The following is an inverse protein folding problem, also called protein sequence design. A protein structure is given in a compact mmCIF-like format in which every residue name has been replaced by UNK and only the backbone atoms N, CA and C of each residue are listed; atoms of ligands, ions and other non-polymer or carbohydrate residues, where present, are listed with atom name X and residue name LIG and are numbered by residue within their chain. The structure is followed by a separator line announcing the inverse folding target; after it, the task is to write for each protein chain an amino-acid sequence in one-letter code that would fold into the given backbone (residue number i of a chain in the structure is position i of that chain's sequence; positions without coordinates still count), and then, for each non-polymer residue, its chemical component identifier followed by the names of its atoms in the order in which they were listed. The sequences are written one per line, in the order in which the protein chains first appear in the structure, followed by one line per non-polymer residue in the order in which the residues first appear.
data_IF_817077807668
#
_entry.id   IF_817077807668
#
_cell.length_a   1.000
_cell.length_b   1.000
_cell.length_c   1.000
_cell.angle_alpha   90.00
_cell.angle_beta   90.00
_cell.angle_gamma   90.00
#
_symmetry.space_group_name_H-M   'P 1'
#
loop_
_entity.id
_entity.type
_entity.pdbx_description
1 polymer ?
#
# COMPACT_ATOMS: atom_id res chain seq x y z
N UNK A 1 -81.08 -50.06 -42.21
CA UNK A 1 -79.76 -50.30 -42.69
C UNK A 1 -79.08 -49.15 -42.04
N UNK A 2 -78.00 -48.90 -41.33
CA UNK A 2 -77.58 -47.86 -40.52
C UNK A 2 -75.93 -47.70 -41.09
N UNK A 3 -76.19 -46.18 -42.33
CA UNK A 3 -74.74 -45.91 -43.00
C UNK A 3 -73.85 -44.95 -42.00
N UNK A 4 -72.91 -45.38 -41.35
CA UNK A 4 -72.15 -44.06 -40.31
C UNK A 4 -71.33 -43.03 -41.38
N UNK A 5 -72.48 -41.96 -40.94
CA UNK A 5 -71.34 -40.63 -41.25
C UNK A 5 -69.70 -40.82 -41.22
N UNK A 6 -68.83 -40.40 -42.41
CA UNK A 6 -67.84 -40.74 -42.00
C UNK A 6 -67.50 -38.88 -41.69
N UNK A 7 -66.53 -38.29 -40.69
CA UNK A 7 -66.32 -36.88 -40.20
C UNK A 7 -65.21 -36.57 -40.62
N UNK A 8 -65.61 -35.52 -41.08
CA UNK A 8 -64.37 -34.37 -41.88
C UNK A 8 -63.31 -34.15 -40.81
N UNK A 9 -62.67 -34.74 -40.39
CA UNK A 9 -61.96 -34.18 -39.43
C UNK A 9 -60.54 -34.90 -39.34
N UNK A 10 -59.97 -35.33 -40.59
CA UNK A 10 -58.51 -35.40 -41.11
C UNK A 10 -57.57 -33.91 -41.26
N UNK A 11 -57.91 -33.57 -41.79
CA UNK A 11 -57.42 -32.29 -41.89
C UNK A 11 -57.35 -30.98 -40.53
N UNK A 12 -58.32 -31.31 -39.48
CA UNK A 12 -57.90 -30.41 -38.40
C UNK A 12 -57.13 -31.07 -37.31
N UNK A 13 -56.56 -32.52 -37.57
CA UNK A 13 -56.10 -33.68 -36.48
C UNK A 13 -54.69 -33.42 -37.15
N UNK A 14 -54.37 -32.93 -38.44
CA UNK A 14 -53.20 -32.92 -39.27
C UNK A 14 -52.38 -31.31 -38.85
N UNK A 15 -53.61 -30.50 -38.59
CA UNK A 15 -53.08 -28.87 -38.55
C UNK A 15 -52.53 -28.89 -36.76
N UNK A 16 -53.59 -29.69 -35.81
CA UNK A 16 -53.22 -30.05 -34.51
C UNK A 16 -52.22 -30.36 -34.31
N UNK A 17 -51.45 -31.77 -34.81
CA UNK A 17 -50.65 -32.34 -34.70
C UNK A 17 -49.20 -31.53 -35.37
N UNK A 18 -49.20 -30.48 -36.16
CA UNK A 18 -48.11 -30.08 -36.47
C UNK A 18 -47.60 -28.70 -35.91
N UNK A 19 -48.67 -27.96 -35.29
CA UNK A 19 -48.83 -27.02 -34.63
C UNK A 19 -48.24 -27.64 -33.06
N UNK A 20 -48.74 -29.12 -32.59
CA UNK A 20 -48.26 -29.54 -31.34
C UNK A 20 -46.67 -29.95 -31.11
N UNK A 21 -46.19 -30.36 -32.52
CA UNK A 21 -44.47 -30.66 -32.59
C UNK A 21 -44.46 -29.19 -33.09
N UNK A 22 -44.89 -27.93 -33.34
CA UNK A 22 -43.73 -26.64 -33.58
C UNK A 22 -44.08 -26.43 -31.91
N UNK A 23 -44.87 -26.42 -31.29
CA UNK A 23 -44.60 -25.85 -29.71
C UNK A 23 -43.70 -27.14 -28.91
N UNK A 24 -43.76 -28.38 -29.14
CA UNK A 24 -42.63 -29.22 -28.66
C UNK A 24 -40.98 -28.64 -28.85
N UNK A 25 -40.88 -28.46 -30.13
CA UNK A 25 -39.61 -28.01 -30.74
C UNK A 25 -39.32 -26.90 -30.02
N UNK A 26 -40.09 -25.76 -29.82
CA UNK A 26 -39.83 -24.11 -29.02
C UNK A 26 -39.52 -24.60 -27.61
N UNK A 27 -40.35 -26.07 -26.73
CA UNK A 27 -39.80 -25.89 -25.58
C UNK A 27 -38.82 -26.72 -25.49
N UNK A 28 -37.75 -26.97 -26.23
CA UNK A 28 -36.95 -28.12 -26.01
C UNK A 28 -35.81 -26.89 -26.77
N UNK A 29 -36.26 -25.83 -27.55
CA UNK A 29 -35.18 -24.57 -27.77
C UNK A 29 -34.66 -23.72 -26.47
N UNK A 30 -36.08 -23.45 -26.10
CA UNK A 30 -35.75 -22.86 -24.65
C UNK A 30 -35.27 -23.55 -23.35
N UNK A 31 -35.40 -25.03 -23.28
CA UNK A 31 -34.70 -25.63 -21.78
C UNK A 31 -33.87 -25.74 -22.43
N UNK A 32 -33.04 -25.97 -23.56
CA UNK A 32 -31.78 -25.59 -23.93
C UNK A 32 -31.39 -24.50 -23.32
N UNK A 33 -31.65 -22.94 -24.30
CA UNK A 33 -30.96 -21.88 -23.19
C UNK A 33 -31.75 -21.46 -22.05
N UNK A 34 -32.34 -22.04 -20.98
CA UNK A 34 -32.34 -22.14 -19.68
C UNK A 34 -30.98 -22.95 -19.35
N UNK A 35 -31.06 -24.29 -19.85
CA UNK A 35 -30.39 -25.03 -19.39
C UNK A 35 -28.67 -24.54 -19.36
N UNK A 36 -28.41 -23.61 -20.95
CA UNK A 36 -27.02 -23.01 -21.03
C UNK A 36 -26.84 -21.68 -20.23
N UNK A 37 -27.55 -21.29 -20.17
CA UNK A 37 -27.50 -19.59 -18.93
C UNK A 37 -27.82 -20.04 -17.68
N UNK A 38 -28.05 -21.33 -17.08
CA UNK A 38 -27.66 -22.02 -15.90
C UNK A 38 -26.08 -22.30 -15.39
N UNK A 39 -25.58 -22.99 -16.46
CA UNK A 39 -24.40 -23.51 -16.70
C UNK A 39 -23.69 -21.62 -16.14
N UNK A 40 -23.82 -21.22 -16.79
CA UNK A 40 -23.35 -19.99 -16.65
C UNK A 40 -23.66 -19.10 -15.13
N UNK A 41 -24.73 -19.13 -14.91
CA UNK A 41 -25.11 -18.72 -13.56
C UNK A 41 -24.53 -19.73 -12.18
N UNK A 42 -24.19 -20.84 -12.69
CA UNK A 42 -23.98 -21.80 -11.72
C UNK A 42 -22.23 -20.93 -11.34
N UNK A 43 -22.05 -21.41 -9.71
CA UNK A 43 -20.56 -20.83 -9.62
C UNK A 43 -19.66 -21.99 -9.83
N UNK A 44 -19.10 -21.27 -10.95
CA UNK A 44 -18.09 -22.23 -11.44
C UNK A 44 -17.24 -22.77 -9.91
N UNK A 45 -16.77 -24.10 -9.74
CA UNK A 45 -16.47 -24.65 -8.68
C UNK A 45 -14.89 -24.10 -8.82
N UNK A 46 -14.18 -23.33 -8.79
CA UNK A 46 -12.74 -22.86 -8.90
C UNK A 46 -12.45 -23.74 -8.03
N UNK A 47 -11.92 -24.56 -8.71
CA UNK A 47 -10.44 -25.57 -8.00
C UNK A 47 -9.33 -24.63 -6.87
N UNK A 48 -9.37 -23.71 -7.73
CA UNK A 48 -8.63 -22.87 -7.12
C UNK A 48 -9.24 -22.17 -5.66
N UNK A 49 -10.61 -21.75 -5.31
CA UNK A 49 -11.08 -21.81 -4.38
C UNK A 49 -11.41 -22.41 -3.53
N UNK A 50 -11.33 -24.22 -3.92
CA UNK A 50 -11.06 -25.46 -3.05
C UNK A 50 -9.96 -25.23 -2.07
N UNK A 51 -8.87 -24.99 -3.07
CA UNK A 51 -7.36 -24.96 -2.39
C UNK A 51 -7.40 -24.27 -1.67
N UNK A 52 -7.72 -22.55 -2.31
CA UNK A 52 -7.47 -21.67 -1.04
C UNK A 52 -8.25 -21.66 0.34
N UNK A 53 -9.42 -22.33 0.50
CA UNK A 53 -10.46 -23.01 1.20
C UNK A 53 -9.21 -23.52 2.11
N UNK A 54 -9.08 -25.15 1.66
CA UNK A 54 -8.35 -25.79 2.75
C UNK A 54 -6.66 -25.25 3.05
N UNK A 55 -6.16 -24.25 2.07
CA UNK A 55 -5.07 -23.62 3.30
C UNK A 55 -5.50 -22.37 3.60
N UNK A 56 -6.08 -22.15 3.31
CA UNK A 56 -6.82 -20.71 4.87
C UNK A 56 -7.67 -21.91 6.14
N UNK A 57 -8.20 -23.15 6.09
CA UNK A 57 -8.12 -24.11 6.98
C UNK A 57 -7.04 -24.75 7.84
N UNK A 58 -5.71 -24.44 7.27
CA UNK A 58 -4.77 -25.62 7.31
C UNK A 58 -4.68 -26.80 7.05
N UNK A 59 -5.61 -27.44 6.56
CA UNK A 59 -5.85 -28.93 6.07
C UNK A 59 -4.69 -28.84 5.14
N UNK A 60 -3.87 -27.95 4.17
CA UNK A 60 -3.37 -28.37 3.59
C UNK A 60 -1.78 -27.50 3.97
N UNK A 61 -0.70 -27.19 4.09
CA UNK A 61 0.48 -26.69 4.19
C UNK A 61 1.11 -26.82 2.78
N UNK A 62 1.71 -25.49 2.55
CA UNK A 62 2.07 -25.33 1.29
C UNK A 62 3.66 -25.80 1.06
N UNK A 63 3.32 -27.34 0.23
CA UNK A 63 4.41 -28.50 0.44
C UNK A 63 5.38 -27.80 -1.20
N UNK A 64 5.36 -26.88 -1.39
CA UNK A 64 6.31 -26.36 -2.69
C UNK A 64 7.06 -24.92 -2.52
N UNK A 65 8.09 -24.93 -1.30
CA UNK A 65 9.33 -24.41 -0.77
C UNK A 65 10.24 -25.27 -2.16
N UNK A 66 10.09 -24.36 -3.14
CA UNK A 66 11.74 -24.58 -4.03
C UNK A 66 12.35 -24.55 -3.54
N UNK A 67 13.92 -25.49 -3.51
CA UNK A 67 14.58 -25.38 -2.51
C UNK A 67 15.87 -23.83 -2.24
N UNK A 68 15.54 -22.90 -3.20
CA UNK A 68 15.85 -21.71 -3.15
C UNK A 68 15.14 -20.71 -2.16
N UNK A 69 14.15 -21.16 -1.84
CA UNK A 69 13.23 -20.24 -1.27
C UNK A 69 13.46 -20.17 0.40
N UNK A 70 13.71 -21.83 0.49
CA UNK A 70 13.93 -22.70 1.63
C UNK A 70 15.30 -22.15 1.98
N UNK A 71 16.63 -22.06 1.28
CA UNK A 71 17.44 -21.60 1.92
C UNK A 71 17.71 -20.32 2.03
N UNK A 72 16.74 -19.45 1.41
CA UNK A 72 16.75 -17.86 1.77
C UNK A 72 16.31 -18.07 3.54
N UNK A 73 15.06 -18.78 3.28
CA UNK A 73 14.45 -18.78 4.93
C UNK A 73 15.06 -18.69 5.80
N UNK A 74 16.03 -19.92 6.12
CA UNK A 74 17.09 -19.91 6.70
C UNK A 74 18.68 -19.19 7.09
N UNK A 75 18.89 -18.42 5.88
CA UNK A 75 19.70 -17.17 5.93
C UNK A 75 18.91 -16.43 6.54
N UNK A 76 18.47 -15.85 6.14
CA UNK A 76 17.15 -14.91 7.19
C UNK A 76 17.53 -15.03 8.21
N UNK A 77 16.97 -16.53 9.07
CA UNK A 77 16.34 -16.86 10.30
C UNK A 77 18.20 -16.50 10.93
N UNK A 78 19.02 -16.79 10.39
CA UNK A 78 20.27 -17.00 11.20
C UNK A 78 21.06 -15.42 11.04
N UNK A 79 20.38 -14.87 10.26
CA UNK A 79 20.87 -13.17 10.40
C UNK A 79 19.88 -12.50 11.49
N UNK A 80 19.04 -12.72 11.90
CA UNK A 80 18.22 -12.43 12.78
C UNK A 80 19.03 -12.77 13.88
N UNK A 81 19.19 -14.00 14.10
CA UNK A 81 20.09 -14.48 15.17
C UNK A 81 21.09 -13.65 15.53
N UNK A 82 21.99 -13.62 14.50
CA UNK A 82 23.28 -12.93 14.67
C UNK A 82 23.17 -11.21 14.43
N UNK A 83 22.15 -10.69 14.99
CA UNK A 83 21.64 -9.53 14.68
C UNK A 83 21.61 -9.09 16.10
N UNK A 84 21.81 -9.45 18.04
CA UNK A 84 22.20 -8.89 18.84
C UNK A 84 22.87 -8.02 18.95
N UNK A 85 22.94 -6.81 19.27
CA UNK A 85 24.25 -5.70 18.94
C UNK A 85 24.23 -4.78 17.45
N UNK A 86 23.16 -4.41 17.46
CA UNK A 86 23.19 -3.21 17.22
C UNK A 86 22.65 -1.83 17.70
N UNK A 87 22.35 -1.53 18.85
CA UNK A 87 21.47 -0.72 19.40
C UNK A 87 22.58 0.73 18.64
N UNK A 88 21.75 0.81 17.56
CA UNK A 88 21.66 2.57 17.26
C UNK A 88 21.70 3.28 18.38
N UNK A 89 21.83 3.84 19.51
CA UNK A 89 21.68 4.67 20.35
C UNK A 89 21.81 5.74 19.60
N UNK A 90 20.93 6.26 18.89
CA UNK A 90 20.42 7.76 18.60
C UNK A 90 21.33 8.67 19.64
N UNK A 91 21.56 9.41 19.69
CA UNK A 91 21.61 10.71 20.43
C UNK A 91 20.43 10.97 20.89
N UNK A 92 19.85 10.35 21.82
CA UNK A 92 18.84 10.68 22.63
C UNK A 92 19.47 11.52 23.79
N UNK A 93 19.81 12.59 23.70
CA UNK A 93 20.08 13.71 24.21
C UNK A 93 18.64 14.58 24.44
N UNK A 94 17.34 13.92 25.29
CA UNK A 94 16.62 14.95 25.49
C UNK A 94 16.77 16.69 25.58
N UNK A 95 16.29 17.14 24.62
CA UNK A 95 16.46 18.27 24.38
C UNK A 95 15.86 19.36 25.83
N UNK A 96 16.50 19.81 26.43
CA UNK A 96 16.27 20.10 27.98
C UNK A 96 16.57 21.60 27.40
N UNK A 97 15.59 22.34 26.29
CA UNK A 97 15.33 23.51 26.46
C UNK A 97 15.50 24.26 27.80
N UNK A 98 16.67 24.71 28.37
CA UNK A 98 16.38 25.39 29.13
C UNK A 98 15.75 26.86 28.47
N UNK A 99 13.97 27.22 28.52
CA UNK A 99 13.81 28.55 28.71
C UNK A 99 13.67 29.18 27.54
N UNK A 100 12.86 28.40 26.43
CA UNK A 100 11.98 28.89 25.84
C UNK A 100 11.58 27.84 24.52
N UNK A 101 10.36 28.51 23.78
CA UNK A 101 9.18 27.41 23.28
C UNK A 101 10.39 27.31 21.54
N UNK A 102 11.17 27.88 21.33
CA UNK A 102 11.84 28.20 19.96
C UNK A 102 13.55 28.32 20.50
N UNK A 103 14.63 27.31 19.84
CA UNK A 103 16.10 27.59 19.71
C UNK A 103 16.09 28.90 19.70
N UNK A 104 15.53 29.82 18.64
CA UNK A 104 15.84 31.22 18.55
C UNK A 104 15.80 31.90 20.43
N UNK A 105 14.74 32.14 20.80
CA UNK A 105 14.32 32.60 22.00
C UNK A 105 14.97 31.79 22.96
N UNK A 106 16.01 30.54 23.17
CA UNK A 106 16.71 30.07 23.80
C UNK A 106 18.11 30.80 23.81
N UNK A 107 18.62 31.29 22.85
CA UNK A 107 19.46 31.96 22.20
C UNK A 107 19.67 33.78 22.89
N UNK A 108 18.29 33.80 22.66
CA UNK A 108 18.18 35.35 23.37
C UNK A 108 18.27 35.17 24.87
N UNK A 109 17.70 33.76 25.63
CA UNK A 109 17.77 33.79 26.85
C UNK A 109 19.13 33.44 27.28
N UNK A 110 20.03 33.11 27.12
CA UNK A 110 21.36 32.63 26.94
C UNK A 110 22.33 33.69 27.06
N UNK A 111 21.89 34.63 25.98
CA UNK A 111 22.69 35.92 25.70
C UNK A 111 22.61 36.78 27.24
N UNK A 112 21.44 37.23 27.46
CA UNK A 112 21.05 37.39 28.50
C UNK A 112 22.18 37.12 29.84
N UNK A 113 21.70 35.56 29.87
CA UNK A 113 22.50 35.27 31.18
C UNK A 113 23.89 35.16 30.76
N UNK A 114 24.39 35.46 29.70
CA UNK A 114 25.45 36.00 29.78
C UNK A 114 26.23 37.36 30.00
N UNK A 115 25.30 38.33 29.43
CA UNK A 115 25.75 39.86 29.57
C UNK A 115 25.43 40.17 30.92
N UNK A 116 24.41 39.74 31.95
CA UNK A 116 24.20 39.62 32.90
C UNK A 116 25.18 38.89 33.89
N UNK A 117 26.11 37.57 33.64
CA UNK A 117 27.19 37.33 34.20
C UNK A 117 28.56 38.09 33.68
N UNK A 118 28.55 38.72 33.06
CA UNK A 118 29.90 39.90 32.77
C UNK A 118 29.69 41.11 32.67
N UNK A 119 28.51 41.73 33.50
CA UNK A 119 28.05 42.84 33.58
C UNK A 119 28.88 43.66 34.70
N UNK A 120 29.48 42.87 35.68
CA UNK A 120 29.95 43.12 36.84
C UNK A 120 31.55 43.68 36.31
N UNK A 121 32.03 44.50 36.87
CA UNK A 121 32.93 45.08 36.71
C UNK A 121 34.57 44.35 37.19
N UNK A 122 33.90 43.33 38.07
CA UNK A 122 34.83 42.34 38.78
C UNK A 122 34.09 40.89 38.47
N UNK A 123 33.67 40.07 37.41
CA UNK A 123 33.23 38.82 37.60
C UNK A 123 33.47 38.00 38.52
N UNK A 124 33.06 37.55 39.33
CA UNK A 124 33.09 36.36 40.28
C UNK A 124 33.25 35.25 39.48
N UNK A 125 34.40 33.72 40.40
CA UNK A 125 34.47 33.08 39.30
C UNK A 125 33.71 31.86 38.58
N UNK A 126 32.78 32.24 39.56
CA UNK A 126 31.20 31.48 39.35
C UNK A 126 30.47 32.17 38.22
N UNK A 127 30.46 33.13 37.99
CA UNK A 127 29.80 34.07 37.10
C UNK A 127 30.31 33.89 35.74
N UNK A 128 31.97 33.43 35.31
CA UNK A 128 33.11 33.24 34.41
C UNK A 128 32.30 32.11 34.17
N UNK A 129 32.27 30.90 34.69
CA UNK A 129 31.73 29.37 34.53
C UNK A 129 29.85 29.56 34.08
N UNK A 130 29.56 30.17 34.96
CA UNK A 130 27.73 30.70 34.46
C UNK A 130 27.82 31.39 32.72
N UNK A 131 28.64 32.24 32.44
CA UNK A 131 28.98 32.76 31.11
C UNK A 131 29.82 31.69 29.92
N UNK A 132 30.77 31.04 30.73
CA UNK A 132 31.23 29.68 29.47
C UNK A 132 30.19 28.82 29.59
N UNK A 133 29.64 28.50 30.14
CA UNK A 133 28.62 27.35 30.06
C UNK A 133 27.25 28.08 28.99
N UNK A 134 26.80 29.03 29.32
CA UNK A 134 25.81 29.84 28.73
C UNK A 134 26.19 29.51 27.15
N UNK A 135 27.58 29.99 26.95
CA UNK A 135 28.22 30.42 25.27
C UNK A 135 28.61 28.93 24.91
N UNK A 136 28.73 28.17 25.52
CA UNK A 136 29.04 26.67 24.97
C UNK A 136 27.68 25.97 24.65
N UNK A 137 26.23 26.31 25.20
CA UNK A 137 25.18 25.97 25.13
C UNK A 137 24.25 26.79 24.04
N UNK A 138 24.77 28.02 23.89
CA UNK A 138 24.56 29.11 22.79
C UNK A 138 24.96 28.46 21.45
N UNK A 139 26.61 27.81 21.52
CA UNK A 139 27.25 27.07 20.09
C UNK A 139 26.11 25.64 19.45
N UNK A 140 25.83 24.78 21.15
CA UNK A 140 24.95 23.94 20.41
C UNK A 140 23.79 24.15 19.94
N UNK A 141 23.15 25.16 20.40
CA UNK A 141 21.81 25.45 19.44
C UNK A 141 21.92 25.71 18.48
N UNK A 142 22.96 26.62 18.27
CA UNK A 142 23.26 27.53 16.72
C UNK A 142 23.53 26.35 15.69
N UNK A 143 24.57 25.45 16.52
CA UNK A 143 24.69 24.20 15.15
C UNK A 143 23.69 23.36 15.34
N UNK A 144 22.28 23.44 16.08
CA UNK A 144 21.00 22.47 15.72
C UNK A 144 20.22 23.10 14.67
N UNK A 145 20.41 24.42 14.70
CA UNK A 145 19.05 25.58 13.93
C UNK A 145 19.56 25.32 12.30
N UNK A 146 21.50 25.56 12.22
CA UNK A 146 22.05 25.49 11.04
C UNK A 146 21.41 23.63 10.45
N UNK A 147 21.39 22.70 11.10
CA UNK A 147 21.66 20.87 11.09
C UNK A 147 20.01 21.58 10.53
N UNK A 148 19.25 22.32 10.86
CA UNK A 148 17.82 22.06 10.58
C UNK A 148 17.29 22.89 9.77
N UNK A 149 17.89 23.89 9.04
CA UNK A 149 17.88 24.53 7.81
C UNK A 149 18.48 23.95 6.59
N UNK A 150 19.16 23.34 6.89
CA UNK A 150 19.81 22.49 5.76
C UNK A 150 19.12 20.97 5.14
N UNK A 151 18.72 20.51 6.49
CA UNK A 151 17.43 19.70 6.30
C UNK A 151 16.27 19.86 6.17
N UNK A 152 15.71 21.30 5.71
CA UNK A 152 14.61 21.71 5.32
C UNK A 152 14.86 22.43 3.76
N UNK A 153 16.16 22.76 3.44
CA UNK A 153 16.64 23.01 1.97
C UNK A 153 16.73 21.50 1.22
N UNK A 154 17.17 20.07 1.92
CA UNK A 154 17.19 19.45 1.57
C UNK A 154 16.10 18.30 0.95
N UNK A 155 15.29 18.94 1.57
CA UNK A 155 13.48 18.41 1.56
C UNK A 155 12.87 19.23 0.53
N UNK A 156 13.10 20.43 0.64
CA UNK A 156 12.67 21.50 -0.36
C UNK A 156 13.17 20.80 -2.34
N UNK A 157 14.27 20.57 -1.60
CA UNK A 157 15.04 20.33 -3.29
C UNK A 157 14.39 18.55 -4.03
N UNK A 158 14.59 18.32 -2.99
CA UNK A 158 13.68 16.70 -2.91
C UNK A 158 12.44 16.93 -3.50
N UNK A 159 11.04 17.92 -2.61
CA UNK A 159 10.39 18.46 -3.28
C UNK A 159 10.19 18.57 -4.83
N UNK A 160 10.81 19.64 -5.32
CA UNK A 160 11.15 19.92 -6.56
C UNK A 160 11.49 18.83 -7.34
N UNK A 161 12.37 18.21 -7.10
CA UNK A 161 12.66 17.18 -8.18
C UNK A 161 11.90 15.97 -8.18
N UNK A 162 10.74 15.73 -7.21
CA UNK A 162 9.78 14.93 -7.33
C UNK A 162 8.92 15.57 -8.27
N UNK A 163 8.38 16.66 -8.33
CA UNK A 163 7.48 17.50 -8.70
C UNK A 163 7.63 17.30 -10.60
N UNK A 164 9.11 18.01 -10.64
CA UNK A 164 9.75 17.51 -12.03
C UNK A 164 9.50 16.37 -12.35
N UNK A 165 9.50 15.43 -11.63
CA UNK A 165 10.03 13.66 -12.22
C UNK A 165 8.29 13.34 -12.87
N UNK A 166 7.66 14.21 -11.56
CA UNK A 166 5.85 14.17 -12.18
C UNK A 166 5.42 14.94 -13.30
N UNK A 167 5.82 15.53 -13.56
CA UNK A 167 5.59 16.28 -14.97
C UNK A 167 6.19 16.30 -16.46
N UNK A 168 7.46 15.13 -15.76
CA UNK A 168 8.17 14.62 -17.02
C UNK A 168 7.49 12.97 -16.98
N UNK A 169 6.87 12.68 -16.32
CA UNK A 169 5.71 11.25 -16.66
C UNK A 169 4.60 11.98 -17.35
N UNK A 170 4.13 13.07 -16.33
CA UNK A 170 2.89 13.29 -16.97
C UNK A 170 2.99 13.68 -19.00
N UNK A 171 3.88 14.56 -19.07
CA UNK A 171 4.56 15.05 -20.57
C UNK A 171 4.75 14.01 -21.53
N UNK A 172 5.51 12.91 -20.55
CA UNK A 172 5.34 11.44 -21.49
C UNK A 172 4.30 10.45 -22.19
N UNK A 173 2.99 11.03 -21.23
CA UNK A 173 2.03 10.25 -21.19
C UNK A 173 1.24 10.70 -22.78
N UNK A 174 1.23 11.95 -23.00
CA UNK A 174 1.04 12.54 -24.65
C UNK A 174 1.29 12.03 -25.71
N UNK A 175 2.49 11.40 -25.57
CA UNK A 175 2.75 10.82 -27.06
C UNK A 175 2.93 9.25 -27.03
N UNK A 176 1.29 8.73 -26.38
CA UNK A 176 1.23 7.29 -26.57
C UNK A 176 0.50 7.13 -28.42
N UNK A 177 1.58 6.96 -28.97
CA UNK A 177 1.21 5.70 -30.21
C UNK A 177 0.28 4.71 -29.95
N UNK A 178 -1.06 4.42 -30.51
CA UNK A 178 -2.15 3.43 -29.88
C UNK A 178 -1.31 2.28 -30.59
N UNK A 179 0.24 1.86 -29.95
CA UNK A 179 0.41 0.61 -30.07
C UNK A 179 0.59 0.15 -28.62
N UNK A 180 -0.39 -0.52 -28.18
CA UNK A 180 -0.09 -1.04 -26.93
C UNK A 180 0.88 -2.28 -26.59
N UNK A 181 2.13 -2.00 -26.37
CA UNK A 181 3.31 -2.74 -26.53
C UNK A 181 2.38 -4.36 -26.42
N UNK A 182 2.87 -5.41 -27.01
CA UNK A 182 2.21 -6.76 -27.21
C UNK A 182 3.10 -7.18 -25.93
N UNK A 183 2.61 -7.25 -24.93
CA UNK A 183 3.52 -7.34 -23.60
C UNK A 183 2.98 -9.08 -23.19
N UNK A 184 4.36 -9.94 -23.21
CA UNK A 184 4.21 -11.54 -23.36
C UNK A 184 3.01 -11.41 -21.89
N UNK A 185 2.28 -12.64 -22.50
CA UNK A 185 1.21 -12.61 -21.07
C UNK A 185 1.97 -12.92 -19.44
N UNK A 186 3.23 -13.54 -19.74
CA UNK A 186 3.97 -13.93 -18.44
C UNK A 186 4.64 -12.56 -17.80
N UNK A 187 4.73 -11.41 -18.55
CA UNK A 187 5.03 -10.01 -17.60
C UNK A 187 3.95 -9.09 -17.18
N UNK A 188 2.28 -9.92 -17.52
CA UNK A 188 1.59 -9.11 -16.89
C UNK A 188 1.19 -9.75 -15.69
N UNK A 189 1.12 -11.09 -15.49
CA UNK A 189 1.26 -11.86 -13.99
C UNK A 189 2.30 -11.08 -13.57
N UNK A 190 3.57 -11.34 -13.94
CA UNK A 190 4.44 -10.96 -12.66
C UNK A 190 4.45 -9.48 -12.82
N UNK A 191 3.64 -8.52 -13.47
CA UNK A 191 3.22 -7.30 -12.84
C UNK A 191 2.44 -7.04 -11.89
N UNK A 192 1.27 -7.69 -12.14
CA UNK A 192 0.20 -8.29 -10.75
C UNK A 192 1.21 -8.94 -9.89
N UNK A 193 1.86 -9.64 -9.74
CA UNK A 193 2.91 -10.19 -8.67
C UNK A 193 3.22 -9.25 -7.68
N UNK A 194 3.81 -7.98 -9.11
CA UNK A 194 5.02 -6.83 -7.95
C UNK A 194 4.12 -5.96 -7.44
N UNK A 195 2.79 -5.83 -8.09
CA UNK A 195 1.54 -4.99 -7.44
C UNK A 195 1.36 -5.83 -5.96
N UNK A 196 0.84 -6.50 -6.14
CA UNK A 196 0.34 -7.37 -4.97
C UNK A 196 1.54 -7.40 -3.79
N UNK A 197 2.78 -7.73 -4.38
CA UNK A 197 3.88 -7.28 -3.23
C UNK A 197 4.17 -5.73 -2.77
N UNK A 198 3.79 -5.17 -3.62
CA UNK A 198 3.89 -3.75 -3.07
C UNK A 198 3.07 -3.06 -2.00
N UNK A 199 1.59 -3.90 -2.43
CA UNK A 199 -0.04 -3.42 -1.40
C UNK A 199 0.68 -4.39 -0.13
N UNK A 200 0.92 -5.67 -0.40
CA UNK A 200 1.44 -6.31 1.00
C UNK A 200 2.63 -5.52 1.71
N UNK A 201 3.56 -5.11 1.21
CA UNK A 201 4.54 -4.12 2.25
C UNK A 201 4.02 -3.55 2.51
N UNK A 202 3.62 -2.21 1.62
CA UNK A 202 2.78 -1.25 2.06
C UNK A 202 1.61 -1.33 3.46
N UNK A 203 1.06 -2.72 3.65
CA UNK A 203 0.03 -2.59 5.10
C UNK A 203 0.57 -3.19 5.66
N UNK A 204 1.87 -4.06 5.44
CA UNK A 204 2.40 -4.55 7.04
C UNK A 204 3.41 -3.07 7.27
N UNK A 205 4.07 -2.34 6.85
CA UNK A 205 4.64 -1.44 7.15
C UNK A 205 3.89 -0.27 7.50
N UNK A 206 2.35 -0.05 7.46
CA UNK A 206 1.42 0.27 7.97
C UNK A 206 0.89 0.21 9.39
N UNK A 207 1.02 -1.27 9.54
CA UNK A 207 0.80 -2.00 10.63
C UNK A 207 1.61 -2.17 11.67
N UNK A 208 3.05 -1.85 11.36
CA UNK A 208 4.07 -1.91 12.15
C UNK A 208 4.21 -0.58 12.80
N UNK A 209 3.72 0.65 11.51
CA UNK A 209 4.27 1.82 12.23
C UNK A 209 2.61 2.13 13.22
N UNK A 210 1.57 1.19 13.17
CA UNK A 210 0.42 1.43 13.85
C UNK A 210 0.84 1.01 15.58
N UNK A 211 1.74 0.20 14.86
CA UNK A 211 1.47 -0.86 16.45
C UNK A 211 2.66 -0.08 16.69
N UNK A 212 3.87 0.47 16.75
CA UNK A 212 4.93 1.25 17.26
C UNK A 212 4.59 2.94 17.79
N UNK A 213 3.55 3.29 16.73
CA UNK A 213 3.48 4.76 17.28
C UNK A 213 1.70 4.91 17.54
N UNK A 214 0.99 3.99 17.60
CA UNK A 214 -0.63 4.30 17.98
C UNK A 214 -1.48 4.44 16.54
N UNK A 215 -2.53 4.13 16.61
CA UNK A 215 -3.63 4.73 15.75
C UNK A 215 -3.29 6.06 15.45
N UNK A 216 -2.87 6.72 14.50
CA UNK A 216 -3.15 7.82 13.66
C UNK A 216 -3.37 8.02 12.76
N UNK A 217 -4.52 8.48 11.81
CA UNK A 217 -4.96 8.67 10.44
C UNK A 217 -4.33 9.33 9.67
N UNK A 218 -3.05 8.78 9.08
CA UNK A 218 -2.05 9.54 8.38
C UNK A 218 -2.03 8.30 6.93
N UNK A 219 -3.60 8.17 6.89
CA UNK A 219 -2.97 7.48 5.70
C UNK A 219 -3.07 8.57 4.78
N UNK A 220 -2.10 8.46 3.78
CA UNK A 220 -2.06 8.88 2.53
C UNK A 220 -3.11 9.07 1.65
N UNK A 221 -3.83 10.66 1.55
CA UNK A 221 -4.95 10.85 0.62
C UNK A 221 -4.76 10.53 -0.92
N UNK A 222 -4.92 9.35 -1.38
CA UNK A 222 -4.45 9.23 -2.75
C UNK A 222 -6.35 9.76 -3.18
N UNK A 223 -6.12 10.60 -3.44
CA UNK A 223 -7.16 11.67 -4.56
C UNK A 223 -7.65 10.48 -5.57
N UNK A 224 -9.02 10.31 -5.51
CA UNK A 224 -10.02 9.52 -6.25
C UNK A 224 -9.74 10.51 -7.44
N UNK A 225 -9.25 10.22 -8.72
CA UNK A 225 -9.13 10.61 -9.97
C UNK A 225 -11.10 9.71 -10.32
N UNK A 226 -12.24 11.30 -9.97
CA UNK A 226 -12.95 11.18 -11.13
C UNK A 226 -12.77 11.52 -12.76
#
# INVERSE_FOLDING_TARGET
MTLVRATGNGASNLIAEIEQRKRAFQRKDVGQTYRKNAEFYQPKKNHALDELEELLLGNKEKENDSPEVSAAVKEFQQLEKNKSMLDIKGPSMPVQTIGGPTPEETIELLEEVRSAALASDEPSPNELRVAASATAKIQTVQSQISLNQEATRQVEVEAKRQRENEAAVSNRSVQSDFQSPKIPSENLENLQKRRFKEQAIAKYSLQVHMKKYGFTDQQPSFFLIA
#
